data_IF_605217574663
#
_entry.id   IF_605217574663
#
_cell.length_a   1.000
_cell.length_b   1.000
_cell.length_c   1.000
_cell.angle_alpha   90.00
_cell.angle_beta   90.00
_cell.angle_gamma   90.00
#
_symmetry.space_group_name_H-M   'P 1'
#
loop_
_entity.id
_entity.type
_entity.pdbx_description
1 polymer ?
#
# COMPACT_ATOMS: atom_id res chain seq x y z
N UNK A 1 10.33 -14.87 14.76
CA UNK A 1 9.90 -14.37 16.03
C UNK A 1 8.85 -13.49 15.54
N UNK A 2 7.62 -13.42 16.13
CA UNK A 2 6.39 -12.71 14.81
C UNK A 2 5.35 -12.38 15.61
N UNK A 3 5.83 -11.91 17.09
CA UNK A 3 4.41 -11.02 17.29
C UNK A 3 3.75 -9.85 16.69
N UNK A 4 4.55 -8.98 16.54
CA UNK A 4 4.55 -7.88 15.66
C UNK A 4 3.57 -8.12 14.29
N UNK A 5 4.03 -9.29 13.79
CA UNK A 5 3.43 -10.18 12.51
C UNK A 5 1.96 -10.32 12.47
N UNK A 6 1.83 -10.27 14.04
CA UNK A 6 -0.17 -10.34 13.92
C UNK A 6 -1.25 -9.01 14.24
N UNK A 7 -0.46 -7.87 13.58
CA UNK A 7 -0.82 -6.70 14.37
C UNK A 7 -1.42 -5.82 12.93
N UNK A 8 -2.13 -4.97 12.87
CA UNK A 8 -2.65 -4.03 11.56
C UNK A 8 -1.65 -3.01 12.45
N UNK A 9 -0.22 -2.52 12.37
CA UNK A 9 0.39 -1.69 12.71
C UNK A 9 0.33 -0.14 12.11
N UNK A 10 -0.14 0.93 12.35
CA UNK A 10 0.00 2.09 11.97
C UNK A 10 0.94 3.36 13.00
N UNK A 11 0.80 4.41 12.25
CA UNK A 11 1.12 5.02 12.91
C UNK A 11 1.04 6.74 12.52
N UNK A 12 -0.25 6.99 13.47
CA UNK A 12 -0.98 8.31 12.42
C UNK A 12 -0.04 9.59 12.92
N UNK A 13 -0.66 10.65 12.44
CA UNK A 13 -0.16 12.47 12.75
C UNK A 13 -0.22 12.01 14.55
N UNK A 14 0.27 12.59 15.00
CA UNK A 14 0.47 12.89 16.27
C UNK A 14 -0.53 14.24 16.08
N UNK A 15 -1.48 14.28 16.72
CA UNK A 15 -1.90 15.72 17.44
C UNK A 15 -1.30 16.24 19.05
N UNK A 16 -0.82 15.15 19.61
CA UNK A 16 -0.16 15.59 20.96
C UNK A 16 0.80 17.02 20.96
N UNK A 17 0.14 18.16 21.65
CA UNK A 17 0.93 19.04 21.34
C UNK A 17 0.00 20.68 20.50
N UNK A 18 -0.71 19.98 19.84
CA UNK A 18 -1.42 21.14 18.70
C UNK A 18 -2.89 21.03 18.91
N UNK A 19 -3.41 20.00 20.05
CA UNK A 19 -4.82 19.98 19.92
C UNK A 19 -5.12 21.18 21.07
N UNK A 20 -5.20 22.50 20.39
CA UNK A 20 -5.40 23.81 20.52
C UNK A 20 -7.47 23.87 20.68
N UNK A 21 -8.17 24.10 21.62
CA UNK A 21 -9.49 24.30 21.38
C UNK A 21 -9.41 25.64 20.83
N UNK A 22 -10.40 25.53 20.39
CA UNK A 22 -10.61 26.76 19.32
C UNK A 22 -12.13 27.02 19.39
N UNK A 23 -12.89 26.12 19.56
CA UNK A 23 -13.94 26.45 19.39
C UNK A 23 -14.86 26.29 18.43
N UNK A 24 -14.16 25.70 17.07
CA UNK A 24 -14.62 25.36 15.80
C UNK A 24 -15.39 23.89 15.78
N UNK A 25 -16.42 23.89 15.65
CA UNK A 25 -18.06 22.92 15.07
C UNK A 25 -16.46 21.98 14.02
N UNK A 26 -16.07 21.07 14.41
CA UNK A 26 -16.16 19.67 13.81
C UNK A 26 -17.71 18.71 13.68
N UNK A 27 -17.63 18.52 11.74
CA UNK A 27 -18.79 17.65 12.20
C UNK A 27 -18.94 16.50 12.15
N UNK A 28 -19.62 16.32 13.58
CA UNK A 28 -19.91 14.90 14.42
C UNK A 28 -21.02 14.00 13.66
N UNK A 29 -21.53 14.62 12.22
CA UNK A 29 -22.49 13.66 11.41
C UNK A 29 -22.05 12.22 11.76
N UNK A 30 -21.03 11.97 11.42
CA UNK A 30 -20.62 10.53 11.15
C UNK A 30 -20.05 9.71 12.38
N UNK A 31 -20.04 9.95 13.36
CA UNK A 31 -19.76 9.78 14.92
C UNK A 31 -21.26 9.46 15.45
N UNK A 32 -22.15 10.55 15.23
CA UNK A 32 -23.60 9.34 15.98
C UNK A 32 -23.55 8.49 15.15
N UNK A 33 -23.61 8.19 13.82
CA UNK A 33 -24.18 7.21 12.90
C UNK A 33 -22.86 5.75 13.24
N UNK A 34 -21.42 6.29 13.40
CA UNK A 34 -20.85 5.22 14.08
C UNK A 34 -20.95 4.67 15.29
N UNK A 35 -20.96 5.48 16.26
CA UNK A 35 -21.79 4.87 17.76
C UNK A 35 -22.80 4.74 18.01
N UNK A 36 -23.89 4.84 17.02
CA UNK A 36 -25.13 4.12 17.01
C UNK A 36 -24.77 2.48 16.32
N UNK A 37 -23.73 2.45 15.34
CA UNK A 37 -23.54 1.22 14.81
C UNK A 37 -22.86 0.06 15.69
N UNK A 38 -22.09 0.69 16.26
CA UNK A 38 -21.05 0.18 17.34
C UNK A 38 -22.30 -0.19 18.47
N UNK A 39 -23.24 -0.12 19.11
CA UNK A 39 -23.82 -0.19 20.35
C UNK A 39 -24.41 -1.17 19.36
N UNK A 40 -25.53 -1.16 18.54
CA UNK A 40 -26.06 -1.86 18.05
C UNK A 40 -25.45 -3.49 17.91
N UNK A 41 -24.05 -3.35 17.63
CA UNK A 41 -23.44 -4.53 16.96
C UNK A 41 -22.89 -5.24 18.85
N UNK A 42 -22.91 -4.57 19.66
CA UNK A 42 -22.62 -4.90 21.11
C UNK A 42 -23.73 -5.46 21.29
N UNK A 43 -24.65 -5.17 21.50
CA UNK A 43 -26.39 -5.30 21.93
C UNK A 43 -26.68 -6.99 21.09
N UNK A 44 -26.27 -6.95 19.78
CA UNK A 44 -26.52 -8.37 19.00
C UNK A 44 -25.52 -8.99 19.25
N UNK A 45 -24.28 -8.93 20.32
CA UNK A 45 -23.25 -10.10 20.46
C UNK A 45 -23.67 -10.30 21.85
N UNK A 46 -24.61 -9.46 22.79
CA UNK A 46 -25.19 -9.87 23.85
C UNK A 46 -26.20 -10.87 23.89
N UNK A 47 -27.07 -10.52 22.81
CA UNK A 47 -28.00 -11.27 22.67
C UNK A 47 -27.79 -12.86 21.91
N UNK A 48 -26.72 -13.00 21.44
CA UNK A 48 -26.48 -14.20 20.90
C UNK A 48 -26.07 -15.41 22.04
N UNK A 49 -26.48 -16.50 21.95
CA UNK A 49 -26.31 -17.90 22.65
C UNK A 49 -24.94 -18.38 22.42
N UNK A 50 -23.94 -17.88 21.48
CA UNK A 50 -22.84 -18.53 21.23
C UNK A 50 -22.23 -18.74 19.77
N UNK A 51 -23.76 -19.19 19.54
CA UNK A 51 -23.70 -19.81 17.83
C UNK A 51 -22.15 -18.99 17.23
N UNK A 52 -21.71 -19.47 16.75
CA UNK A 52 -20.55 -18.55 15.56
C UNK A 52 -20.89 -18.70 14.43
N UNK A 53 -21.10 -17.46 13.54
CA UNK A 53 -21.68 -17.32 11.98
C UNK A 53 -19.99 -17.56 11.13
N UNK A 54 -20.69 -18.55 10.12
CA UNK A 54 -19.08 -18.42 9.71
C UNK A 54 -19.71 -17.78 8.25
N UNK A 55 -18.94 -16.67 7.86
CA UNK A 55 -18.73 -15.52 6.72
C UNK A 55 -18.24 -16.76 5.44
N UNK A 56 -18.56 -16.78 4.63
CA UNK A 56 -18.28 -17.13 3.08
C UNK A 56 -17.98 -15.62 2.41
N UNK A 57 -16.81 -16.36 1.55
CA UNK A 57 -16.87 -15.38 -0.23
C UNK A 57 -18.01 -15.71 -0.93
N UNK A 58 -18.28 -14.55 -1.35
CA UNK A 58 -18.97 -14.37 -2.85
C UNK A 58 -17.82 -15.54 -4.12
N UNK A 59 -18.16 -16.29 -5.26
CA UNK A 59 -17.42 -16.64 -5.96
C UNK A 59 -16.34 -15.68 -6.39
N UNK A 60 -16.94 -14.71 -7.38
CA UNK A 60 -16.40 -13.31 -7.06
C UNK A 60 -15.47 -13.02 -6.52
N UNK A 61 -15.84 -12.90 -4.84
CA UNK A 61 -14.58 -12.07 -4.12
C UNK A 61 -13.36 -13.29 -3.64
N UNK A 62 -13.82 -14.61 -3.83
CA UNK A 62 -13.03 -15.50 -3.54
C UNK A 62 -11.97 -15.65 -4.38
N UNK A 63 -12.22 -15.05 -5.79
CA UNK A 63 -11.08 -14.60 -6.65
C UNK A 63 -10.22 -13.60 -6.39
N UNK A 64 -10.79 -12.33 -5.84
CA UNK A 64 -9.97 -11.28 -5.24
C UNK A 64 -9.25 -11.52 -4.54
N UNK A 65 -9.63 -12.71 -3.81
CA UNK A 65 -8.90 -13.49 -2.38
C UNK A 65 -7.59 -14.17 -3.08
N UNK A 66 -7.70 -14.91 -3.68
CA UNK A 66 -7.02 -15.26 -4.38
C UNK A 66 -5.50 -15.16 -5.12
N UNK A 67 -5.96 -14.14 -6.17
CA UNK A 67 -5.62 -13.01 -6.82
C UNK A 67 -4.20 -12.76 -5.80
N UNK A 68 -5.05 -11.98 -4.79
CA UNK A 68 -4.15 -10.67 -4.21
C UNK A 68 -3.46 -11.84 -3.13
N UNK A 69 -3.37 -12.91 -2.84
CA UNK A 69 -2.76 -14.08 -2.14
C UNK A 69 -1.63 -14.47 -2.87
N UNK A 70 -1.87 -14.82 -4.49
CA UNK A 70 -0.66 -15.04 -4.99
C UNK A 70 -0.12 -13.74 -5.38
N UNK A 71 -0.28 -13.00 -5.55
CA UNK A 71 0.65 -11.74 -5.90
C UNK A 71 1.16 -11.25 -4.45
N UNK A 72 0.78 -11.35 -3.11
CA UNK A 72 1.96 -11.43 -2.33
C UNK A 72 2.88 -12.51 -1.48
N UNK A 73 2.24 -13.81 -2.34
CA UNK A 73 3.43 -15.14 -2.41
C UNK A 73 4.41 -14.38 -3.25
N UNK A 74 4.13 -14.31 -4.55
CA UNK A 74 5.31 -13.46 -5.69
C UNK A 74 6.05 -12.73 -5.05
N UNK A 75 5.84 -12.02 -4.50
CA UNK A 75 6.89 -10.85 -3.47
C UNK A 75 7.03 -11.54 -2.46
N UNK A 76 7.23 -12.32 -1.89
CA UNK A 76 7.87 -12.55 -0.84
C UNK A 76 9.15 -13.77 -1.21
N UNK A 77 9.20 -13.99 -2.31
CA UNK A 77 10.72 -14.96 -3.23
C UNK A 77 11.67 -14.06 -2.73
N UNK A 78 13.38 -14.68 -3.00
CA UNK A 78 14.27 -14.76 -2.79
C UNK A 78 14.99 -13.31 -2.94
N UNK A 79 14.14 -12.68 -4.16
CA UNK A 79 14.73 -11.36 -4.42
C UNK A 79 14.04 -10.41 -4.78
N UNK A 80 12.51 -10.84 -3.73
CA UNK A 80 11.06 -9.69 -4.21
C UNK A 80 11.02 -8.87 -2.98
N UNK A 81 10.33 -7.87 -3.30
CA UNK A 81 10.12 -6.71 -2.33
C UNK A 81 10.04 -6.69 -0.57
N UNK A 82 9.73 -7.88 -0.34
CA UNK A 82 8.75 -8.75 1.07
C UNK A 82 10.04 -9.21 1.54
N UNK A 83 10.95 -9.80 0.72
CA UNK A 83 11.82 -10.07 1.30
C UNK A 83 12.23 -10.43 3.29
N UNK A 84 12.22 -9.26 3.37
CA UNK A 84 12.58 -8.31 4.88
C UNK A 84 11.65 -8.78 5.58
N UNK A 85 9.98 -9.11 5.38
CA UNK A 85 8.87 -8.39 5.90
C UNK A 85 7.87 -10.11 5.89
N UNK A 86 9.04 -11.28 5.94
CA UNK A 86 8.05 -12.28 5.05
C UNK A 86 6.90 -12.92 5.92
N UNK A 87 7.47 -12.81 7.58
CA UNK A 87 6.27 -12.99 8.64
C UNK A 87 5.36 -12.56 8.44
N UNK A 88 5.24 -11.69 8.22
CA UNK A 88 4.08 -10.14 8.00
C UNK A 88 3.17 -10.20 6.64
N UNK A 89 3.78 -10.53 5.80
CA UNK A 89 3.43 -10.30 4.43
C UNK A 89 2.60 -12.00 3.98
N UNK A 90 3.41 -12.81 4.88
CA UNK A 90 2.82 -14.19 4.37
C UNK A 90 1.04 -14.26 5.23
N UNK A 91 0.93 -13.56 5.95
CA UNK A 91 -0.43 -12.97 6.84
C UNK A 91 -1.34 -12.05 6.26
N UNK A 92 -0.62 -11.56 4.64
CA UNK A 92 -1.66 -10.36 4.45
C UNK A 92 -2.66 -10.48 4.11
N UNK A 93 -2.78 -11.21 3.13
CA UNK A 93 -4.01 -12.07 2.44
C UNK A 93 -4.84 -12.39 3.65
N UNK A 94 -4.68 -13.30 5.08
CA UNK A 94 -5.74 -13.67 5.89
C UNK A 94 -5.79 -12.08 6.57
N UNK A 95 -5.57 -11.14 6.78
CA UNK A 95 -6.16 -9.64 6.82
C UNK A 95 -6.89 -8.85 6.33
N UNK A 96 -6.52 -9.05 4.68
CA UNK A 96 -7.61 -8.98 3.79
C UNK A 96 -8.88 -9.54 3.99
N UNK A 97 -8.57 -10.70 4.54
CA UNK A 97 -10.29 -11.50 4.61
C UNK A 97 -11.29 -11.13 5.90
N UNK A 98 -10.12 -11.10 6.97
CA UNK A 98 -10.99 -10.78 8.18
C UNK A 98 -11.20 -8.79 7.99
N UNK A 99 -10.56 -8.23 7.67
CA UNK A 99 -11.15 -6.83 7.27
C UNK A 99 -12.81 -6.82 6.82
N UNK A 100 -12.68 -7.87 5.44
CA UNK A 100 -13.76 -7.95 4.66
C UNK A 100 -14.85 -8.26 5.24
N UNK A 101 -14.68 -9.32 6.31
CA UNK A 101 -15.63 -9.89 7.32
C UNK A 101 -16.12 -9.01 8.35
N UNK A 102 -15.04 -7.88 8.48
CA UNK A 102 -15.85 -7.21 9.77
C UNK A 102 -16.49 -6.12 9.25
N UNK A 103 -16.05 -5.89 7.81
CA UNK A 103 -16.43 -4.66 6.66
C UNK A 103 -18.33 -5.30 6.27
N UNK A 104 -18.27 -6.58 6.15
CA UNK A 104 -19.46 -7.08 5.91
C UNK A 104 -20.33 -7.09 6.97
N UNK A 105 -20.25 -7.00 8.14
CA UNK A 105 -20.74 -7.24 9.32
C UNK A 105 -21.51 -5.83 9.93
N UNK A 106 -20.34 -4.78 9.76
CA UNK A 106 -20.43 -3.52 10.32
C UNK A 106 -21.63 -2.83 9.47
N UNK A 107 -21.42 -3.24 7.77
CA UNK A 107 -22.57 -3.01 6.78
C UNK A 107 -23.97 -3.53 7.12
N UNK A 108 -24.46 -5.05 7.78
CA UNK A 108 -25.04 -5.20 7.95
C UNK A 108 -25.60 -5.65 6.66
N UNK A 109 -24.48 -6.34 6.12
CA UNK A 109 -24.73 -7.10 4.80
C UNK A 109 -25.66 -8.75 5.40
N UNK A 110 -26.61 -8.98 4.28
CA UNK A 110 -27.19 -9.81 4.18
C UNK A 110 -26.05 -11.15 3.80
N UNK A 111 -26.10 -12.58 3.85
CA UNK A 111 -25.52 -13.78 2.68
C UNK A 111 -23.46 -13.75 2.73
N UNK A 112 -23.38 -13.71 1.27
CA UNK A 112 -21.96 -14.00 1.30
C UNK A 112 -21.09 -12.69 1.56
N UNK A 113 -19.75 -12.35 1.67
CA UNK A 113 -19.01 -11.14 1.23
C UNK A 113 -18.96 -10.94 -0.72
N UNK A 114 -19.18 -9.70 -0.44
CA UNK A 114 -19.62 -9.16 -2.11
C UNK A 114 -18.25 -8.86 -2.55
N UNK A 115 -18.01 -8.84 -3.28
CA UNK A 115 -16.30 -8.37 -4.55
C UNK A 115 -16.40 -6.66 -4.13
N UNK A 116 -17.37 -6.47 -3.72
CA UNK A 116 -16.76 -4.78 -3.48
C UNK A 116 -16.41 -4.88 -1.97
N UNK A 117 -16.87 -5.24 -1.51
CA UNK A 117 -16.48 -5.73 0.03
C UNK A 117 -15.20 -6.35 0.58
N UNK A 118 -15.31 -7.13 -0.69
CA UNK A 118 -13.54 -7.98 -0.23
C UNK A 118 -12.39 -6.46 -1.08
N UNK A 119 -12.63 -6.12 -2.28
CA UNK A 119 -11.71 -5.05 -2.70
C UNK A 119 -11.52 -4.19 -1.57
N UNK A 120 -12.57 -3.08 -0.57
CA UNK A 120 -12.52 -2.80 0.19
C UNK A 120 -11.41 -3.24 1.51
N UNK A 121 -11.79 -4.66 1.99
CA UNK A 121 -10.88 -5.59 2.26
C UNK A 121 -9.05 -5.25 2.12
N UNK A 122 -9.19 -5.58 0.94
CA UNK A 122 -7.43 -5.73 -0.01
C UNK A 122 -6.80 -4.16 0.52
N UNK A 123 -7.80 -3.32 -0.31
CA UNK A 123 -7.09 -1.87 -0.20
C UNK A 123 -7.07 -1.50 1.67
N UNK A 124 -7.30 -2.12 2.05
CA UNK A 124 -7.05 -2.03 3.96
C UNK A 124 -5.71 -2.44 4.34
N UNK A 125 -5.50 -3.64 3.67
CA UNK A 125 -4.50 -4.93 4.16
C UNK A 125 -3.64 -3.93 3.09
N UNK A 126 -3.25 -4.13 2.18
CA UNK A 126 -2.23 -2.96 0.73
C UNK A 126 -1.97 -2.03 1.99
N UNK A 127 -2.77 -1.00 2.52
CA UNK A 127 -2.25 0.14 3.19
C UNK A 127 -1.29 0.08 4.57
N UNK A 128 -2.26 -1.36 5.57
CA UNK A 128 -1.57 -1.68 6.83
C UNK A 128 -0.45 -2.30 6.35
N UNK A 129 0.00 -3.16 5.36
CA UNK A 129 1.27 -3.52 4.58
C UNK A 129 2.16 -2.45 4.51
N UNK A 130 2.29 -1.58 3.72
CA UNK A 130 2.95 -0.75 3.67
C UNK A 130 3.15 0.37 4.30
N UNK A 131 2.27 0.53 5.60
CA UNK A 131 2.42 1.38 6.88
C UNK A 131 3.41 0.22 7.46
N UNK A 132 3.48 -1.43 7.90
CA UNK A 132 4.31 -2.49 8.44
C UNK A 132 5.68 -2.18 7.46
N UNK A 133 6.06 -1.80 6.45
CA UNK A 133 6.95 -1.85 5.51
C UNK A 133 7.49 -0.11 5.67
N UNK A 134 6.94 0.23 5.84
CA UNK A 134 7.71 2.07 6.64
C UNK A 134 7.71 1.58 7.93
N UNK A 135 7.03 1.16 9.27
CA UNK A 135 7.92 1.23 10.34
C UNK A 135 8.78 -0.43 10.37
N UNK A 136 8.82 -1.16 9.44
CA UNK A 136 10.00 -2.13 9.56
C UNK A 136 11.35 -1.59 9.10
N UNK A 137 11.58 -0.57 8.83
CA UNK A 137 12.89 0.11 7.66
C UNK A 137 13.18 1.14 8.70
N UNK A 138 14.59 0.74 9.45
CA UNK A 138 15.17 1.70 10.29
C UNK A 138 15.43 2.97 9.70
N UNK A 139 15.32 3.31 8.72
CA UNK A 139 15.71 4.21 7.80
C UNK A 139 14.00 5.63 8.07
N UNK A 140 13.35 5.15 8.25
CA UNK A 140 12.10 5.89 8.49
C UNK A 140 11.94 6.66 9.45
N UNK A 141 12.76 6.11 10.49
CA UNK A 141 12.92 6.35 12.21
C UNK A 141 13.58 7.83 12.59
N UNK A 142 14.24 8.20 11.46
CA UNK A 142 15.00 9.40 11.92
C UNK A 142 14.03 10.78 11.23
N UNK A 143 13.09 10.39 10.56
CA UNK A 143 12.21 11.98 9.63
C UNK A 143 10.95 11.60 10.97
N UNK A 144 10.39 11.96 11.46
CA UNK A 144 9.28 11.87 12.13
C UNK A 144 8.66 12.84 12.06
N UNK A 145 8.90 14.00 11.03
CA UNK A 145 8.34 15.09 10.38
C UNK A 145 7.72 15.06 9.46
N UNK A 146 7.81 13.78 8.59
CA UNK A 146 7.26 13.61 7.48
C UNK A 146 6.28 12.31 7.38
N UNK A 147 4.74 12.83 7.19
CA UNK A 147 3.69 12.09 7.02
C UNK A 147 3.42 12.37 5.62
N UNK A 148 4.10 12.48 4.11
CA UNK A 148 4.26 12.88 3.11
C UNK A 148 5.10 12.07 1.92
N UNK A 149 4.22 11.24 1.94
CA UNK A 149 4.89 10.22 0.38
C UNK A 149 5.80 9.75 0.57
N UNK A 150 6.38 8.59 0.53
CA UNK A 150 7.98 7.85 0.54
C UNK A 150 8.78 8.42 -0.06
N UNK A 151 9.48 9.20 0.88
CA UNK A 151 9.96 10.40 0.59
C UNK A 151 10.61 10.65 -0.74
N UNK A 152 9.99 11.21 -1.67
CA UNK A 152 10.60 11.20 -2.78
C UNK A 152 11.18 12.87 -2.83
N UNK A 153 12.54 12.21 -2.88
CA UNK A 153 13.55 13.92 -3.13
C UNK A 153 12.72 14.25 -4.90
N UNK A 154 12.37 16.02 -4.45
CA UNK A 154 11.14 15.88 -5.76
C UNK A 154 12.17 16.13 -6.85
N UNK A 155 13.19 15.64 -6.93
CA UNK A 155 14.40 15.22 -8.29
C UNK A 155 13.72 13.47 -9.09
N UNK A 156 13.72 12.62 -7.69
CA UNK A 156 12.90 11.66 -8.07
C UNK A 156 11.81 11.66 -8.88
N UNK A 157 10.78 12.39 -8.24
CA UNK A 157 9.64 12.02 -8.81
C UNK A 157 9.45 13.13 -10.20
N UNK A 158 10.37 13.61 -10.21
CA UNK A 158 10.79 14.45 -11.50
C UNK A 158 11.18 13.58 -12.68
N UNK A 159 12.50 13.02 -12.51
CA UNK A 159 12.65 11.62 -12.88
C UNK A 159 11.91 10.73 -13.44
N UNK A 160 10.67 10.21 -12.50
CA UNK A 160 10.05 9.07 -12.96
C UNK A 160 8.96 9.62 -13.46
N UNK A 161 8.42 10.64 -13.35
CA UNK A 161 7.36 11.25 -14.40
C UNK A 161 7.56 11.34 -15.90
N UNK A 162 8.94 12.00 -15.69
CA UNK A 162 9.68 12.01 -17.46
C UNK A 162 9.64 11.03 -18.22
N UNK A 163 10.38 9.64 -17.44
CA UNK A 163 10.63 8.41 -17.71
C UNK A 163 8.97 7.76 -18.52
N UNK A 164 7.84 7.89 -17.58
CA UNK A 164 6.80 7.39 -17.59
C UNK A 164 6.06 8.26 -18.73
N UNK A 165 6.53 9.51 -18.57
CA UNK A 165 5.68 10.62 -19.68
C UNK A 165 6.30 10.11 -21.02
N UNK A 166 7.82 9.84 -21.08
CA UNK A 166 8.46 9.48 -22.48
C UNK A 166 8.01 8.40 -23.05
N UNK A 167 7.98 7.14 -22.36
CA UNK A 167 7.33 6.29 -22.84
C UNK A 167 6.32 5.78 -23.08
N UNK A 168 5.42 6.48 -22.71
CA UNK A 168 3.83 6.71 -23.12
C UNK A 168 3.86 7.44 -24.52
N UNK A 169 4.28 8.72 -24.51
CA UNK A 169 4.71 9.16 -25.55
C UNK A 169 4.99 8.98 -26.67
N UNK A 170 5.84 7.84 -26.40
CA UNK A 170 6.85 7.21 -27.64
C UNK A 170 6.33 5.73 -28.13
N UNK A 171 5.27 5.28 -27.06
CA UNK A 171 4.84 3.89 -27.08
C UNK A 171 5.63 2.75 -27.32
N UNK A 172 7.01 3.43 -26.43
CA UNK A 172 7.83 2.36 -25.86
C UNK A 172 7.97 1.91 -24.45
N UNK A 173 7.77 0.26 -24.05
CA UNK A 173 7.68 -0.19 -22.95
C UNK A 173 8.94 -0.02 -21.99
N UNK A 174 10.43 0.17 -22.56
CA UNK A 174 11.78 1.05 -21.76
C UNK A 174 12.71 2.15 -22.40
N UNK A 175 13.15 1.96 -22.26
CA UNK A 175 14.47 3.30 -22.76
C UNK A 175 16.23 3.33 -22.15
N UNK A 176 16.91 3.34 -22.84
CA UNK A 176 18.32 3.36 -22.66
C UNK A 176 18.72 4.10 -21.80
N UNK A 177 19.58 4.15 -20.91
CA UNK A 177 19.91 5.06 -20.25
C UNK A 177 20.41 5.98 -20.41
N UNK A 178 21.44 6.20 -21.62
CA UNK A 178 21.74 6.74 -22.57
C UNK A 178 20.86 8.13 -23.11
N UNK A 179 20.05 7.34 -23.51
CA UNK A 179 18.58 8.23 -23.83
C UNK A 179 18.29 9.11 -23.21
N UNK A 180 18.40 8.65 -21.56
CA UNK A 180 17.81 9.60 -20.22
C UNK A 180 18.48 10.28 -20.07
N UNK A 181 20.18 10.38 -20.09
CA UNK A 181 21.28 11.34 -19.86
C UNK A 181 20.96 12.29 -21.22
N UNK A 182 20.72 12.04 -22.31
CA UNK A 182 20.58 12.78 -23.20
C UNK A 182 19.41 13.67 -23.52
N UNK A 183 18.15 12.79 -23.48
CA UNK A 183 16.33 13.88 -23.93
C UNK A 183 15.93 14.19 -22.30
N UNK A 184 16.59 13.40 -21.04
CA UNK A 184 15.92 13.71 -19.87
C UNK A 184 16.18 15.26 -19.39
N UNK A 185 15.11 16.11 -18.31
CA UNK A 185 15.68 17.47 -18.04
C UNK A 185 16.53 17.48 -17.84
N UNK A 186 17.42 18.95 -18.66
CA UNK A 186 18.68 19.60 -18.62
C UNK A 186 19.66 19.33 -16.86
N UNK A 187 18.68 19.43 -15.73
CA UNK A 187 19.48 19.91 -14.08
C UNK A 187 19.71 18.19 -14.12
N UNK A 188 18.96 17.03 -14.74
CA UNK A 188 19.67 15.11 -14.47
C UNK A 188 20.48 14.74 -15.65
N UNK A 189 21.20 15.64 -16.21
CA UNK A 189 22.16 15.52 -17.21
C UNK A 189 23.79 15.30 -16.81
N UNK A 190 23.99 15.12 -15.73
CA UNK A 190 25.11 15.07 -15.22
C UNK A 190 25.05 13.13 -14.79
N UNK A 191 25.92 12.56 -15.42
CA UNK A 191 25.98 10.87 -15.16
C UNK A 191 25.94 10.87 -14.17
N UNK A 192 26.83 11.31 -12.84
CA UNK A 192 26.78 10.96 -11.94
C UNK A 192 24.59 10.94 -10.97
N UNK A 193 24.43 11.97 -10.59
CA UNK A 193 23.11 12.70 -10.98
C UNK A 193 22.10 11.82 -11.19
N UNK A 194 22.29 11.27 -12.36
CA UNK A 194 21.46 10.23 -13.16
C UNK A 194 21.43 9.12 -12.70
N UNK A 195 22.86 8.46 -12.34
CA UNK A 195 23.55 7.25 -11.99
C UNK A 195 22.44 6.85 -10.30
N UNK A 196 22.66 8.31 -8.92
CA UNK A 196 22.23 7.61 -8.15
C UNK A 196 20.65 7.72 -8.20
N UNK A 197 19.77 8.72 -9.10
CA UNK A 197 18.36 9.05 -8.63
C UNK A 197 17.90 7.84 -9.57
N UNK A 198 18.87 6.82 -10.71
CA UNK A 198 18.11 5.84 -11.02
C UNK A 198 18.40 5.11 -10.52
N UNK A 199 19.56 4.69 -9.38
CA UNK A 199 19.28 3.59 -7.91
C UNK A 199 18.08 3.64 -6.91
N UNK A 200 17.81 4.99 -6.72
CA UNK A 200 16.99 5.18 -6.03
C UNK A 200 15.30 5.21 -6.44
N UNK A 201 15.35 5.12 -8.03
CA UNK A 201 14.18 4.71 -8.36
C UNK A 201 14.13 3.23 -8.39
N UNK A 202 15.12 2.25 -8.65
CA UNK A 202 15.14 1.08 -8.84
C UNK A 202 14.81 0.51 -7.08
N UNK A 203 15.50 0.76 -6.16
CA UNK A 203 15.17 0.69 -4.94
C UNK A 203 13.85 0.73 -4.51
N UNK A 204 13.13 1.73 -4.49
CA UNK A 204 11.79 2.46 -4.60
C UNK A 204 10.79 0.96 -5.74
N UNK A 205 11.63 0.56 -6.31
CA UNK A 205 10.65 -0.01 -7.54
C UNK A 205 10.12 0.53 -8.33
N UNK A 206 10.23 1.81 -8.73
CA UNK A 206 9.07 2.25 -9.65
C UNK A 206 10.17 2.84 -11.06
N UNK A 207 11.22 1.88 -11.49
CA UNK A 207 11.79 1.53 -12.27
C UNK A 207 11.97 0.34 -12.54
N UNK A 208 12.28 -0.66 -13.33
CA UNK A 208 12.78 -2.04 -13.38
C UNK A 208 13.72 -1.67 -14.68
N UNK A 209 15.22 -2.52 -14.11
CA UNK A 209 16.15 -2.81 -15.51
C UNK A 209 15.48 -3.57 -16.08
N UNK A 210 15.45 -3.64 -17.68
CA UNK A 210 14.98 -4.53 -18.91
C UNK A 210 16.15 -4.62 -19.63
N UNK A 211 16.73 -5.72 -19.97
CA UNK A 211 17.40 -5.97 -20.85
C UNK A 211 17.15 -6.11 -22.08
N UNK A 212 17.66 -5.27 -23.54
CA UNK A 212 17.06 -5.02 -24.55
C UNK A 212 18.44 -5.92 -25.57
N UNK A 213 18.65 -6.62 -25.69
CA UNK A 213 20.09 -7.56 -26.67
C UNK A 213 20.70 -7.43 -25.63
N UNK A 214 21.78 -6.27 -26.04
CA UNK A 214 23.20 -6.40 -25.86
C UNK A 214 23.14 -4.90 -24.09
N UNK A 215 22.28 -4.41 -24.05
CA UNK A 215 22.09 -3.39 -23.41
C UNK A 215 20.68 -2.92 -21.98
N UNK A 216 21.64 -2.74 -20.88
CA UNK A 216 20.40 -2.08 -19.78
C UNK A 216 19.65 -1.15 -20.40
N UNK A 217 18.34 -1.05 -20.04
CA UNK A 217 17.42 -0.24 -20.44
C UNK A 217 16.62 -0.15 -19.00
N UNK A 218 15.82 0.87 -18.94
CA UNK A 218 15.04 1.13 -17.94
C UNK A 218 13.47 1.26 -17.99
N UNK A 219 13.08 0.27 -17.53
CA UNK A 219 11.24 0.52 -17.71
C UNK A 219 10.61 1.56 -16.52
N UNK A 220 9.90 2.29 -16.70
CA UNK A 220 8.91 2.54 -15.65
C UNK A 220 7.96 0.96 -15.11
N UNK A 221 7.80 0.97 -13.88
CA UNK A 221 6.80 0.30 -13.51
C UNK A 221 5.39 1.06 -13.30
N UNK A 222 4.64 0.32 -14.25
CA UNK A 222 2.91 0.54 -14.13
C UNK A 222 2.00 0.30 -13.29
N UNK A 223 2.53 -0.40 -12.30
CA UNK A 223 1.81 -1.51 -11.29
C UNK A 223 1.95 -0.82 -9.94
N UNK A 224 2.61 0.59 -9.70
CA UNK A 224 2.36 0.87 -8.69
C UNK A 224 1.16 1.71 -8.49
#
# INVERSE_FOLDING_TARGET
SGHHARFLMCQPTSTQGTRIITGDNYSSQYQELFDKRINELIDESLAMSGERRCLHFSPQAARIWTDYYNDVESKLGGLGPLRHCREYAAKNAEYMARLAGLLHHLSSEEGDISPYTAEMGRELAIWYGNEYMRLSNPLTFDNTAQNETMRLIPEELELFNWIKSYCIEKGIPCMKKNDILQRGPNRFRKKDKINWLLDLLYEQNRVVPVIEGKTLCVAPNFDL
#
